data_IF_162565491372
#
_entry.id   IF_162565491372
#
_cell.length_a   1.000
_cell.length_b   1.000
_cell.length_c   1.000
_cell.angle_alpha   90.00
_cell.angle_beta   90.00
_cell.angle_gamma   90.00
#
_symmetry.space_group_name_H-M   'P 1'
#
loop_
_entity.id
_entity.type
_entity.pdbx_description
1 polymer ?
#
# COMPACT_ATOMS: atom_id res chain seq x y z
N UNK A 1 13.26 -2.06 -5.49
CA UNK A 1 12.15 -1.93 -6.12
C UNK A 1 12.49 -1.69 -7.46
N UNK A 2 11.77 -2.29 -8.68
CA UNK A 2 11.74 -1.79 -9.97
C UNK A 2 10.16 -1.46 -10.37
N UNK A 3 10.50 -0.36 -11.16
CA UNK A 3 9.42 0.92 -11.76
C UNK A 3 9.33 0.95 -13.12
N UNK A 4 8.20 0.41 -13.75
CA UNK A 4 7.85 0.70 -15.38
C UNK A 4 6.50 1.32 -15.69
N UNK A 5 6.73 2.53 -15.99
CA UNK A 5 5.99 3.63 -16.40
C UNK A 5 5.63 3.23 -17.72
N UNK A 6 4.10 2.66 -17.91
CA UNK A 6 3.52 2.27 -19.08
C UNK A 6 2.55 3.58 -19.74
N UNK A 7 3.01 5.10 -18.94
CA UNK A 7 2.18 6.01 -19.83
C UNK A 7 0.91 6.42 -18.80
N UNK A 8 0.08 5.10 -18.73
CA UNK A 8 -1.12 5.45 -18.38
C UNK A 8 -1.49 4.71 -16.77
N UNK A 9 -0.24 3.99 -16.82
CA UNK A 9 -0.21 2.96 -16.10
C UNK A 9 1.73 2.63 -15.31
N UNK A 10 1.90 2.58 -14.01
CA UNK A 10 2.30 2.78 -13.32
C UNK A 10 3.04 0.97 -13.02
N UNK A 11 3.67 0.20 -12.99
CA UNK A 11 3.63 -0.96 -12.41
C UNK A 11 4.96 -1.07 -11.65
N UNK A 12 4.81 -1.26 -10.35
CA UNK A 12 5.98 -1.51 -9.41
C UNK A 12 5.94 -2.78 -8.67
N UNK A 13 6.69 -2.90 -8.64
CA UNK A 13 7.74 -4.29 -8.44
C UNK A 13 8.67 -4.21 -7.06
N UNK A 14 7.79 -4.90 -6.08
CA UNK A 14 8.36 -4.89 -4.98
C UNK A 14 8.28 -6.45 -4.12
N UNK A 15 9.32 -6.76 -3.15
CA UNK A 15 9.19 -7.77 -2.14
C UNK A 15 7.90 -8.02 -1.35
N UNK A 16 7.65 -9.46 -1.20
CA UNK A 16 6.52 -9.01 -0.44
C UNK A 16 6.72 -8.31 0.66
N UNK A 17 8.16 -8.32 1.65
CA UNK A 17 8.10 -7.33 2.96
C UNK A 17 7.85 -5.99 2.35
N UNK A 18 8.62 -5.57 1.28
CA UNK A 18 8.54 -4.09 1.26
C UNK A 18 6.73 -4.06 0.90
N UNK A 19 5.96 -4.68 0.23
CA UNK A 19 4.43 -4.77 -0.01
C UNK A 19 3.52 -4.49 1.36
N UNK A 20 3.93 -5.51 2.01
CA UNK A 20 3.31 -5.09 3.84
C UNK A 20 3.49 -4.14 5.05
N UNK A 21 4.76 -3.78 4.37
CA UNK A 21 5.52 -2.57 4.89
C UNK A 21 4.54 -1.49 4.57
N UNK A 22 4.77 -1.36 3.27
CA UNK A 22 3.83 -0.19 2.34
C UNK A 22 1.85 -0.14 3.39
N UNK A 23 1.23 -1.27 3.01
CA UNK A 23 0.67 -1.42 3.32
C UNK A 23 -0.15 -0.92 4.63
N UNK A 24 0.91 -1.79 6.09
CA UNK A 24 1.01 -1.22 7.01
C UNK A 24 0.63 0.55 7.23
N UNK A 25 1.56 1.03 6.71
CA UNK A 25 2.03 2.82 6.63
C UNK A 25 1.29 3.04 5.97
N UNK A 26 0.00 2.84 5.20
CA UNK A 26 -1.01 3.49 4.55
C UNK A 26 -1.93 3.13 5.58
N UNK A 27 -2.10 2.24 6.31
CA UNK A 27 -3.54 1.50 7.53
C UNK A 27 -2.86 2.91 8.53
N UNK A 28 -2.01 2.51 9.12
CA UNK A 28 -1.60 3.83 10.18
C UNK A 28 -1.81 4.95 10.05
N UNK A 29 -1.52 5.62 9.09
CA UNK A 29 -2.04 6.75 8.26
C UNK A 29 -3.03 7.16 8.10
N UNK A 30 -4.30 6.33 7.88
CA UNK A 30 -5.72 6.37 8.22
C UNK A 30 -6.55 6.11 9.39
N UNK A 31 -5.42 5.98 10.14
CA UNK A 31 -6.11 5.84 11.72
C UNK A 31 -5.55 6.94 12.88
N UNK A 32 -4.57 7.26 12.25
CA UNK A 32 -3.88 8.55 13.07
C UNK A 32 -3.69 9.87 12.41
N UNK A 33 -4.02 9.73 11.41
CA UNK A 33 -3.64 11.30 10.24
C UNK A 33 -4.92 11.86 10.53
N UNK A 34 -4.63 13.43 10.66
CA UNK A 34 -5.71 14.44 9.83
C UNK A 34 -6.38 14.19 8.57
N UNK A 35 -6.98 14.30 8.26
CA UNK A 35 -8.09 13.85 7.06
C UNK A 35 -7.39 15.02 5.95
N UNK A 36 -7.38 16.60 6.61
CA UNK A 36 -7.09 17.40 5.49
C UNK A 36 -5.23 17.32 5.14
N UNK A 37 -4.17 17.32 6.12
CA UNK A 37 -3.30 17.02 5.90
C UNK A 37 -2.98 15.66 5.28
N UNK A 38 -3.57 14.82 5.61
CA UNK A 38 -3.12 12.89 4.64
C UNK A 38 -3.74 13.49 3.21
N UNK A 39 -5.01 14.32 2.82
CA UNK A 39 -5.54 14.72 0.98
C UNK A 39 -4.03 15.37 0.55
N UNK A 40 -3.45 16.37 1.27
CA UNK A 40 -2.56 17.24 1.09
C UNK A 40 -1.30 16.55 0.23
N UNK A 41 -0.76 15.33 1.07
CA UNK A 41 0.38 14.76 1.38
C UNK A 41 0.07 13.38 0.37
N UNK A 42 -0.50 12.80 0.57
CA UNK A 42 -0.75 11.94 -0.50
C UNK A 42 -1.94 12.13 -1.60
N UNK A 43 -2.16 12.77 -2.04
CA UNK A 43 -2.99 13.33 -3.24
C UNK A 43 -4.38 12.38 -3.40
N UNK A 44 -4.91 11.67 -2.38
CA UNK A 44 -6.04 11.09 -2.17
C UNK A 44 -7.16 10.75 -1.28
N UNK A 45 -7.49 10.92 -1.09
CA UNK A 45 -8.53 10.80 0.16
C UNK A 45 -8.79 9.73 0.37
N UNK A 46 -9.00 10.30 1.94
CA UNK A 46 -8.77 8.67 2.85
C UNK A 46 -9.65 8.00 2.57
N UNK A 47 -11.00 8.07 2.48
CA UNK A 47 -11.60 7.00 1.89
C UNK A 47 -11.43 6.17 0.31
N UNK A 48 -11.35 7.00 -0.94
CA UNK A 48 -10.17 6.32 -1.65
C UNK A 48 -8.99 5.17 -1.50
N UNK A 49 -8.32 5.46 -0.33
CA UNK A 49 -7.28 4.82 -0.26
C UNK A 49 -7.62 3.99 0.94
N UNK A 50 -8.89 3.82 1.71
CA UNK A 50 -9.47 2.77 2.21
C UNK A 50 -10.04 1.78 1.23
N UNK A 51 -10.38 2.24 0.08
CA UNK A 51 -11.60 1.24 -0.65
C UNK A 51 -10.42 0.74 -1.20
N UNK A 52 -9.15 1.14 -1.70
CA UNK A 52 -7.88 0.41 -2.78
C UNK A 52 -7.09 -0.64 -1.79
N UNK A 53 -7.07 -0.37 0.12
CA UNK A 53 -6.45 -1.25 0.97
C UNK A 53 -7.26 -1.98 0.84
N UNK A 54 -8.75 -2.14 0.72
CA UNK A 54 -9.92 -3.29 0.58
C UNK A 54 -9.96 -4.31 -0.35
N UNK A 55 -9.24 -3.91 -1.66
CA UNK A 55 -9.71 -3.84 -3.00
C UNK A 55 -8.17 -5.21 -2.67
N UNK A 56 -7.34 -5.00 -2.40
CA UNK A 56 -6.02 -5.85 -2.18
C UNK A 56 -6.21 -7.73 -2.17
N UNK A 57 -5.60 -8.08 -3.08
CA UNK A 57 -5.64 -9.52 -2.86
C UNK A 57 -5.13 -9.82 -1.44
N UNK A 58 -5.69 -10.72 -0.66
CA UNK A 58 -5.52 -11.32 0.51
C UNK A 58 -4.04 -12.17 -0.20
N UNK A 59 -3.32 -11.65 0.73
CA UNK A 59 -1.48 -12.54 0.26
C UNK A 59 -1.51 -13.13 1.53
N UNK A 60 -1.08 -14.67 1.53
CA UNK A 60 -1.04 -15.52 3.04
C UNK A 60 0.21 -14.92 3.76
N UNK A 61 0.24 -14.89 5.33
CA UNK A 61 1.54 -14.16 5.81
C UNK A 61 2.54 -15.79 5.92
N UNK A 62 3.44 -15.56 5.03
CA UNK A 62 3.76 -16.83 5.34
C UNK A 62 5.08 -16.17 6.29
N UNK A 63 5.15 -16.47 7.39
CA UNK A 63 5.76 -16.38 8.00
C UNK A 63 7.44 -16.62 7.68
N UNK A 64 8.26 -14.95 7.84
CA UNK A 64 9.49 -15.49 7.24
C UNK A 64 10.02 -16.61 8.21
N UNK A 65 10.37 -17.76 7.11
CA UNK A 65 11.09 -19.23 7.86
C UNK A 65 10.20 -20.25 7.13
N UNK A 66 9.28 -20.26 6.42
CA UNK A 66 8.71 -21.50 5.40
C UNK A 66 9.91 -21.84 4.73
N UNK A 67 10.83 -22.73 4.57
CA UNK A 67 11.52 -23.52 4.13
C UNK A 67 10.34 -25.29 3.86
N UNK A 68 9.37 -25.14 2.42
CA UNK A 68 9.32 -26.24 2.32
C UNK A 68 10.49 -26.55 1.05
#
# INVERSE_FOLDING_TARGET
>A
MDVVDRGAEVDVCMTRAEFFLVVSLMSEALETGDERDFETRVGASMTEVRELLRSLPELPLTPRGWNG
#
